data_IF_990230415594
#
_entry.id   IF_990230415594
#
_cell.length_a   1.000
_cell.length_b   1.000
_cell.length_c   1.000
_cell.angle_alpha   90.00
_cell.angle_beta   90.00
_cell.angle_gamma   90.00
#
_symmetry.space_group_name_H-M   'P 1'
#
loop_
_entity.id
_entity.type
_entity.pdbx_description
1 polymer ?
#
# COMPACT_ATOMS: atom_id res chain seq x y z
N UNK A 1 -13.87 -7.53 5.11
CA UNK A 1 -13.80 -6.75 5.97
C UNK A 1 -12.39 -6.30 4.83
N UNK A 2 -12.51 -5.22 4.57
CA UNK A 2 -11.43 -4.66 3.68
C UNK A 2 -10.65 -3.54 4.97
N UNK A 3 -8.93 -4.31 5.12
CA UNK A 3 -8.16 -3.62 5.68
C UNK A 3 -7.84 -2.01 4.91
N UNK A 4 -8.29 -1.12 5.60
CA UNK A 4 -8.15 0.20 5.21
C UNK A 4 -7.14 0.43 6.28
N UNK A 5 -5.43 0.33 5.11
CA UNK A 5 -4.13 1.19 6.02
C UNK A 5 -4.32 2.60 5.62
N UNK A 6 -4.42 3.74 6.54
CA UNK A 6 -3.86 5.04 6.20
C UNK A 6 -2.55 4.90 6.38
N UNK A 7 -1.63 5.18 5.17
CA UNK A 7 -0.34 5.18 5.05
C UNK A 7 0.19 6.74 4.84
N UNK A 8 0.64 7.32 5.86
CA UNK A 8 1.52 8.93 5.36
C UNK A 8 2.79 8.61 6.07
N UNK A 9 3.19 9.58 4.69
CA UNK A 9 4.60 10.10 4.71
C UNK A 9 4.63 10.88 4.98
N UNK A 10 5.73 11.87 6.09
CA UNK A 10 5.89 13.24 6.22
C UNK A 10 7.55 13.23 6.18
N UNK A 11 8.12 13.65 5.43
CA UNK A 11 9.85 14.06 4.83
C UNK A 11 9.75 15.35 5.88
N UNK A 12 10.30 15.32 7.46
CA UNK A 12 11.33 16.82 7.39
C UNK A 12 11.90 17.86 6.71
N UNK A 13 12.34 17.64 5.78
CA UNK A 13 12.82 18.37 5.01
C UNK A 13 12.37 18.13 3.60
N UNK A 14 12.26 19.55 2.93
CA UNK A 14 11.38 20.15 1.85
C UNK A 14 11.21 18.65 0.44
N UNK A 15 12.27 18.05 0.81
CA UNK A 15 11.77 17.08 -0.95
C UNK A 15 10.13 16.60 -0.71
N UNK A 16 10.10 16.84 -2.17
CA UNK A 16 8.01 16.90 -2.20
C UNK A 16 8.12 15.39 -2.82
N UNK A 17 8.63 14.16 -2.00
CA UNK A 17 8.48 12.95 -2.56
C UNK A 17 7.48 12.70 -1.97
N UNK A 18 6.15 12.36 -2.79
CA UNK A 18 4.72 12.00 -2.57
C UNK A 18 4.76 10.92 -2.04
N UNK A 19 3.32 10.44 -1.33
CA UNK A 19 3.62 8.63 -0.91
C UNK A 19 3.71 7.69 -1.99
N UNK A 20 3.27 7.78 -3.21
CA UNK A 20 2.90 7.21 -4.17
C UNK A 20 4.58 6.82 -4.66
N UNK A 21 5.00 8.12 -4.92
CA UNK A 21 6.60 8.19 -5.30
C UNK A 21 7.47 6.90 -4.74
N UNK A 22 6.81 7.06 -3.16
CA UNK A 22 7.97 6.58 -2.06
C UNK A 22 7.54 4.98 -2.15
N UNK A 23 6.74 4.92 -2.38
CA UNK A 23 6.14 3.26 -2.72
C UNK A 23 6.60 2.73 -3.58
N UNK A 24 6.53 3.70 -4.65
CA UNK A 24 7.59 3.13 -6.17
C UNK A 24 8.98 3.13 -5.90
N UNK A 25 9.86 3.73 -5.25
CA UNK A 25 11.02 3.67 -5.21
C UNK A 25 11.25 2.54 -3.96
N UNK A 26 10.73 2.33 -3.14
CA UNK A 26 10.18 0.73 -2.33
C UNK A 26 10.38 -0.34 -2.72
N UNK A 27 9.26 -0.37 -4.00
CA UNK A 27 9.31 -1.63 -4.53
C UNK A 27 10.41 -1.77 -5.67
N UNK A 28 11.01 -0.74 -6.01
CA UNK A 28 12.12 -1.02 -6.64
C UNK A 28 13.68 -1.30 -5.82
N UNK A 29 13.66 -1.08 -4.66
CA UNK A 29 14.99 -1.02 -3.96
C UNK A 29 14.66 -2.64 -3.05
N UNK A 30 13.30 -2.85 -2.48
CA UNK A 30 13.32 -4.05 -1.71
C UNK A 30 12.56 -5.15 -2.51
N UNK A 31 13.93 -6.39 -2.44
CA UNK A 31 13.38 -7.71 -2.66
C UNK A 31 12.41 -8.01 -2.95
N UNK A 32 11.69 -8.75 -3.22
CA UNK A 32 10.41 -9.30 -3.69
C UNK A 32 9.28 -8.74 -3.61
N UNK A 33 9.12 -7.15 -3.89
CA UNK A 33 8.70 -6.04 -4.43
C UNK A 33 8.57 -5.84 -6.23
N UNK A 34 7.58 -5.64 -6.47
CA UNK A 34 7.19 -5.14 -7.76
C UNK A 34 6.00 -4.31 -7.76
N UNK A 35 6.26 -2.60 -8.61
CA UNK A 35 5.44 -1.68 -8.77
C UNK A 35 5.22 -2.40 -10.58
N UNK A 36 4.03 -2.57 -10.18
CA UNK A 36 2.67 -2.98 -11.83
C UNK A 36 2.67 -1.47 -12.13
N UNK A 37 2.82 -0.96 -13.47
CA UNK A 37 2.42 0.19 -13.92
C UNK A 37 1.28 0.13 -14.53
N UNK A 38 1.30 -1.07 -15.00
CA UNK A 38 -0.11 -1.06 -16.21
C UNK A 38 -1.35 -1.50 -14.95
N UNK A 39 -1.20 -1.84 -14.28
CA UNK A 39 -2.32 -2.14 -13.09
C UNK A 39 -3.05 -1.32 -12.36
N UNK A 40 -1.83 -0.47 -11.84
CA UNK A 40 -1.54 0.87 -11.00
C UNK A 40 -2.47 1.99 -11.91
N UNK A 41 -2.09 2.04 -12.92
CA UNK A 41 -2.84 3.19 -14.34
C UNK A 41 -4.69 2.44 -14.37
N UNK A 42 -4.70 1.27 -14.30
CA UNK A 42 -6.25 0.72 -14.58
C UNK A 42 -6.91 1.28 -13.08
N UNK A 43 -6.20 0.68 -12.31
CA UNK A 43 -6.86 0.88 -10.80
C UNK A 43 -6.75 2.48 -10.85
N UNK A 44 -6.20 3.32 -10.88
CA UNK A 44 -6.30 4.86 -10.76
C UNK A 44 -7.48 5.26 -11.60
N UNK A 45 -7.54 4.99 -12.73
CA UNK A 45 -8.68 4.99 -13.64
C UNK A 45 -9.95 4.22 -13.01
N UNK A 46 -10.10 3.22 -12.42
CA UNK A 46 -11.60 3.03 -11.79
C UNK A 46 -11.41 4.10 -10.55
N UNK A 47 -10.62 4.35 -9.75
CA UNK A 47 -10.74 4.68 -8.65
C UNK A 47 -11.05 6.65 -8.58
N UNK A 48 -11.04 6.94 -9.83
CA UNK A 48 -10.22 8.34 -10.18
C UNK A 48 -9.83 9.13 -9.74
N UNK A 49 -8.57 8.74 -8.84
CA UNK A 49 -7.63 9.00 -8.11
C UNK A 49 -6.57 8.44 -8.25
N UNK A 50 -5.30 9.10 -8.10
CA UNK A 50 -3.62 8.44 -8.37
C UNK A 50 -3.49 6.98 -7.41
N UNK A 51 -3.27 6.07 -7.68
CA UNK A 51 -3.06 4.62 -7.37
C UNK A 51 -1.98 4.24 -7.83
N UNK A 52 -1.63 3.10 -7.16
CA UNK A 52 -0.40 2.45 -7.07
C UNK A 52 -0.53 0.83 -6.64
N UNK A 53 -0.08 -0.23 -7.29
CA UNK A 53 -0.59 -1.78 -6.98
C UNK A 53 0.49 -1.89 -7.14
N UNK A 54 1.66 -2.54 -5.75
CA UNK A 54 2.65 -2.95 -5.66
C UNK A 54 2.35 -4.97 -5.21
N UNK A 55 2.98 -5.57 -6.07
CA UNK A 55 3.18 -7.05 -6.01
C UNK A 55 4.11 -7.73 -5.09
N UNK A 56 3.79 -8.58 -3.96
CA UNK A 56 4.70 -9.03 -2.88
C UNK A 56 4.86 -10.98 -3.68
N UNK A 57 6.16 -10.74 -4.10
CA UNK A 57 6.20 -12.17 -3.74
C UNK A 57 6.68 -13.01 -2.54
N UNK A 58 5.67 -13.71 -1.83
CA UNK A 58 5.87 -14.54 -0.52
C UNK A 58 7.05 -15.72 -0.69
N UNK A 59 8.69 -15.23 0.15
CA UNK A 59 9.50 -16.34 -0.21
C UNK A 59 8.44 -17.43 0.96
N UNK A 60 8.40 -18.38 -0.24
CA UNK A 60 7.32 -19.91 -0.28
C UNK A 60 7.04 -20.58 -1.31
N UNK A 61 6.93 -19.06 -2.65
CA UNK A 61 7.11 -19.87 -4.01
C UNK A 61 6.00 -20.24 -4.14
N UNK A 62 4.31 -19.88 -3.90
CA UNK A 62 3.35 -20.69 -4.88
C UNK A 62 2.33 -19.41 -4.78
N UNK A 63 2.19 -18.59 -4.01
CA UNK A 63 1.16 -17.12 -4.30
C UNK A 63 1.99 -15.83 -3.71
N UNK A 64 1.30 -15.35 -5.12
CA UNK A 64 1.74 -13.93 -5.39
C UNK A 64 0.64 -12.60 -4.75
N UNK A 65 0.81 -12.12 -3.74
CA UNK A 65 0.04 -11.07 -3.24
C UNK A 65 -0.06 -9.11 -3.70
N UNK A 66 -1.29 -9.16 -4.36
CA UNK A 66 -1.26 -7.64 -4.97
C UNK A 66 -1.58 -6.49 -3.87
N UNK A 67 -0.80 -5.58 -3.54
CA UNK A 67 -1.36 -4.22 -2.69
C UNK A 67 -1.61 -3.00 -3.59
N UNK A 68 -3.10 -3.00 -3.58
CA UNK A 68 -3.32 -1.51 -4.24
C UNK A 68 -3.46 -0.41 -3.33
N UNK A 69 -3.07 0.25 -3.76
CA UNK A 69 -2.46 1.73 -2.97
C UNK A 69 -3.40 2.89 -3.72
N UNK A 70 -4.43 3.65 -2.52
CA UNK A 70 -5.08 4.61 -3.73
C UNK A 70 -5.11 6.19 -2.32
N UNK A 71 -4.85 7.23 -3.37
CA UNK A 71 -4.80 8.15 -2.37
C UNK A 71 -6.31 8.35 -1.67
N UNK A 72 -6.09 8.94 -0.50
CA UNK A 72 -7.63 8.85 0.55
C UNK A 72 -7.82 10.27 0.87
N UNK A 73 -7.97 11.03 0.04
CA UNK A 73 -7.80 12.77 0.22
C UNK A 73 -8.97 13.53 1.33
N UNK A 74 -9.96 12.35 1.91
CA UNK A 74 -11.14 12.30 2.61
C UNK A 74 -10.23 12.14 4.62
N UNK A 75 -8.55 11.42 4.62
CA UNK A 75 -8.38 11.40 5.39
C UNK A 75 -8.24 12.59 5.98
N UNK A 76 -7.75 13.02 7.73
CA UNK A 76 -7.18 14.27 8.49
C UNK A 76 -6.26 13.91 8.04
N UNK A 77 -5.33 13.06 7.39
CA UNK A 77 -4.15 13.08 7.19
C UNK A 77 -3.97 13.80 5.27
N UNK A 78 -5.49 14.12 5.06
CA UNK A 78 -4.86 15.17 3.46
C UNK A 78 -4.42 13.90 2.38
N UNK A 79 -3.70 15.23 1.56
CA UNK A 79 -2.80 14.65 0.51
C UNK A 79 -1.47 13.03 0.97
N UNK A 80 -1.14 13.39 1.84
CA UNK A 80 -0.37 12.47 2.51
C UNK A 80 -1.03 10.87 2.68
N UNK A 81 -2.07 10.73 2.99
CA UNK A 81 -2.84 9.42 3.03
C UNK A 81 -3.49 8.42 1.86
N UNK A 82 -2.79 7.73 2.46
CA UNK A 82 -3.05 6.35 1.00
C UNK A 82 -3.85 5.40 1.75
N UNK A 83 -5.23 4.89 0.90
CA UNK A 83 -5.66 3.68 1.38
C UNK A 83 -5.20 2.25 0.63
N UNK A 84 -4.55 1.92 1.90
CA UNK A 84 -4.23 0.27 1.55
C UNK A 84 -4.97 -1.21 1.21
N UNK A 85 -5.64 -1.80 -0.04
CA UNK A 85 -6.25 -2.84 0.07
C UNK A 85 -5.19 -3.84 -0.66
N UNK A 86 -5.84 -5.12 0.18
CA UNK A 86 -5.12 -6.23 -0.11
C UNK A 86 -5.78 -7.07 -1.20
N UNK A 87 -5.09 -7.25 -2.08
CA UNK A 87 -5.82 -7.98 -3.34
C UNK A 87 -5.61 -9.43 -3.59
N UNK A 88 -6.74 -9.94 -3.42
CA UNK A 88 -6.23 -11.30 -3.54
C UNK A 88 -6.03 -12.15 -4.88
N UNK A 89 -4.75 -13.11 -5.04
CA UNK A 89 -4.26 -13.65 -6.15
C UNK A 89 -5.32 -14.16 -7.12
N UNK A 90 -5.30 -14.02 -8.38
CA UNK A 90 -6.42 -14.89 -9.18
C UNK A 90 -5.89 -16.32 -9.25
N UNK A 91 -6.44 -17.37 -8.41
CA UNK A 91 -6.22 -18.47 -8.18
C UNK A 91 -5.84 -19.30 -6.79
N UNK A 92 -6.13 -18.12 -5.68
CA UNK A 92 -6.47 -18.30 -4.37
C UNK A 92 -7.76 -19.76 -4.32
N UNK A 93 -6.80 -21.00 -3.91
CA UNK A 93 -7.88 -21.91 -3.51
C UNK A 93 -9.00 -21.91 -2.32
N UNK A 94 -9.19 -20.35 -1.67
CA UNK A 94 -9.61 -19.72 -0.42
C UNK A 94 -9.40 -18.40 -0.72
N UNK A 95 -10.36 -17.34 -0.29
CA UNK A 95 -9.97 -15.82 0.15
C UNK A 95 -9.42 -16.23 1.29
N UNK A 96 -8.18 -14.81 1.16
CA UNK A 96 -7.85 -14.39 2.48
C UNK A 96 -8.45 -14.22 3.71
N UNK A 97 -8.54 -14.96 4.64
CA UNK A 97 -9.25 -14.24 6.17
C UNK A 97 -8.37 -13.02 6.49
N UNK A 98 -9.57 -12.38 7.89
CA UNK A 98 -9.07 -11.31 8.39
C UNK A 98 -7.38 -11.22 8.69
N UNK A 99 -7.20 -12.83 9.54
CA UNK A 99 -5.97 -12.52 9.97
C UNK A 99 -4.74 -12.80 9.31
N UNK A 100 -4.96 -13.51 7.71
CA UNK A 100 -3.52 -13.32 6.79
C UNK A 100 -3.76 -12.23 6.27
N UNK A 101 -4.44 -11.87 5.91
CA UNK A 101 -5.02 -9.94 5.23
C UNK A 101 -4.00 -8.80 5.95
N UNK A 102 -3.82 -8.78 7.85
CA UNK A 102 -3.44 -8.81 8.74
C UNK A 102 -2.10 -8.45 8.70
N UNK A 103 -1.95 -10.18 8.09
CA UNK A 103 -0.27 -10.27 8.61
C UNK A 103 0.71 -9.94 6.94
N UNK A 104 -0.30 -9.70 6.01
CA UNK A 104 0.25 -9.27 4.90
C UNK A 104 0.76 -7.92 5.45
N UNK A 105 -0.47 -7.11 5.59
CA UNK A 105 -0.75 -5.71 5.53
C UNK A 105 1.06 -5.30 6.61
N UNK A 106 0.52 -5.60 7.76
CA UNK A 106 1.66 -5.89 8.84
C UNK A 106 3.30 -6.00 8.12
N UNK A 107 3.52 -7.12 7.51
CA UNK A 107 4.70 -7.45 6.67
C UNK A 107 5.20 -6.41 5.57
N UNK A 108 3.99 -5.48 5.11
CA UNK A 108 4.40 -4.54 4.07
C UNK A 108 4.65 -3.19 5.37
N UNK A 109 4.53 -3.07 6.16
CA UNK A 109 4.47 -1.55 6.78
C UNK A 109 5.78 -2.31 7.71
N UNK A 110 6.39 -3.11 7.41
CA UNK A 110 7.58 -3.32 8.44
C UNK A 110 8.36 -3.29 7.64
N UNK A 111 8.26 -3.73 6.45
CA UNK A 111 9.37 -3.36 5.35
C UNK A 111 9.48 -1.66 4.68
N UNK A 112 8.65 -1.17 4.77
CA UNK A 112 8.59 -0.10 4.40
C UNK A 112 8.69 0.80 5.43
N UNK A 113 8.69 0.60 6.89
CA UNK A 113 9.34 1.08 7.92
C UNK A 113 11.19 1.18 7.70
N UNK A 114 11.57 -0.41 7.12
CA UNK A 114 12.73 -0.55 7.34
C UNK A 114 13.36 0.35 6.54
N UNK A 115 12.79 0.49 4.98
CA UNK A 115 13.24 1.12 3.92
C UNK A 115 13.66 2.22 4.31
N UNK A 116 12.68 3.09 4.79
CA UNK A 116 12.39 4.52 4.82
C UNK A 116 13.93 4.96 6.39
N UNK A 117 13.84 3.62 7.07
CA UNK A 117 14.88 4.24 7.74
C UNK A 117 16.00 4.29 7.27
N UNK A 118 16.84 3.03 6.31
CA UNK A 118 17.66 2.78 5.61
C UNK A 118 18.07 4.44 4.82
N UNK A 119 17.56 4.76 4.16
CA UNK A 119 17.45 5.96 3.76
C UNK A 119 17.61 7.66 3.85
N UNK A 120 17.88 7.38 5.53
CA UNK A 120 17.67 8.46 6.43
C UNK A 120 16.39 9.25 6.41
N UNK A 121 15.29 8.80 5.64
CA UNK A 121 14.00 9.72 5.65
C UNK A 121 12.71 9.39 6.94
N UNK A 122 13.56 10.67 7.53
CA UNK A 122 11.96 10.69 8.63
C UNK A 122 10.86 10.66 8.19
N UNK A 123 10.45 9.53 7.29
CA UNK A 123 8.88 9.23 7.38
C UNK A 123 7.89 8.76 7.86
N UNK A 124 7.02 9.19 8.83
CA UNK A 124 6.50 8.59 10.34
C UNK A 124 4.76 7.70 9.11
N UNK A 125 5.22 6.61 9.40
CA UNK A 125 4.04 5.58 8.92
C UNK A 125 3.25 5.71 9.97
N UNK A 126 2.17 6.06 9.78
CA UNK A 126 1.07 5.71 10.44
C UNK A 126 -0.07 4.99 9.76
N UNK A 127 -0.58 3.97 10.67
CA UNK A 127 -1.66 2.94 10.13
C UNK A 127 -3.17 3.00 11.32
N UNK A 128 -3.83 3.54 10.15
CA UNK A 128 -5.04 3.70 10.92
C UNK A 128 -5.81 2.25 9.92
N UNK A 129 -6.79 1.46 11.08
CA UNK A 129 -7.99 0.61 10.60
C UNK A 129 -9.36 0.88 10.65
N UNK A 130 -9.38 1.23 9.07
CA UNK A 130 -10.83 1.80 8.86
C UNK A 130 -11.85 0.90 8.62
N UNK A 131 -13.16 0.82 8.40
CA UNK A 131 -14.58 0.40 7.78
C UNK A 131 -14.60 0.89 6.35
N UNK A 132 -14.74 -0.04 5.73
CA UNK A 132 -15.17 0.94 4.35
C UNK A 132 -16.62 1.14 4.47
N UNK A 133 -16.66 2.51 4.93
CA UNK A 133 -18.04 3.22 4.75
C UNK A 133 -18.09 3.39 3.22
N UNK A 134 -19.30 2.61 3.17
CA UNK A 134 -19.79 1.95 1.43
C UNK A 134 -20.06 3.42 1.15
N UNK A 135 -19.89 4.75 0.37
CA UNK A 135 -20.08 5.52 -0.25
C UNK A 135 -21.69 5.46 -1.29
N UNK A 136 -22.24 4.21 -0.84
CA UNK A 136 -23.76 3.96 -1.66
C UNK A 136 -24.47 4.50 -0.84
N UNK A 137 -24.47 6.21 -0.89
CA UNK A 137 -25.70 7.05 -0.92
C UNK A 137 -27.05 7.16 -2.22
#
# INVERSE_FOLDING_TARGET
MDLILDVALTSPDEAPLTPLEALRDFAYASPGWHYLEDASRHYAEEKGRDACILRHHVLGGSTDVDLAFARRPASPRGDAALHLTVIEPEGAERPFDAEERDEVARHFVEHLRAHLDRQGQHAEVHVERGEMVDESS
#
